data_IF_813008332773
#
_entry.id   IF_813008332773
#
_cell.length_a   1.000
_cell.length_b   1.000
_cell.length_c   1.000
_cell.angle_alpha   90.00
_cell.angle_beta   90.00
_cell.angle_gamma   90.00
#
_symmetry.space_group_name_H-M   'P 1'
#
loop_
_entity.id
_entity.type
_entity.pdbx_description
1 polymer ?
#
# COMPACT_ATOMS: atom_id res chain seq x y z
N UNK A 1 1.65 -30.58 -3.52
CA UNK A 1 2.86 -29.56 -3.31
C UNK A 1 2.25 -28.10 -2.79
N UNK A 2 2.83 -27.72 -1.93
CA UNK A 2 2.30 -26.68 -1.26
C UNK A 2 2.29 -25.03 -1.92
N UNK A 3 1.31 -24.55 -2.77
CA UNK A 3 1.26 -23.44 -3.19
C UNK A 3 1.97 -22.48 -2.56
N UNK A 4 3.15 -22.03 -2.98
CA UNK A 4 4.32 -20.71 -1.87
C UNK A 4 3.15 -18.98 -2.32
N UNK A 5 2.71 -18.52 -0.85
CA UNK A 5 2.08 -17.00 -1.43
C UNK A 5 3.62 -16.47 -1.83
N UNK A 6 3.26 -15.59 -3.24
CA UNK A 6 4.09 -14.82 -3.39
C UNK A 6 4.05 -13.74 -3.25
N UNK A 7 4.44 -12.51 -2.11
CA UNK A 7 4.08 -11.00 -2.45
C UNK A 7 5.55 -10.15 -3.06
N UNK A 8 5.00 -8.96 -3.91
CA UNK A 8 6.26 -8.69 -4.46
C UNK A 8 5.60 -7.16 -4.77
N UNK A 9 7.00 -6.66 -4.45
CA UNK A 9 6.86 -4.95 -4.56
C UNK A 9 6.97 -4.29 -5.65
N UNK A 10 5.97 -3.21 -6.15
CA UNK A 10 6.07 -2.40 -7.64
C UNK A 10 6.30 -1.61 -7.74
N UNK A 11 7.53 -1.29 -8.05
CA UNK A 11 8.57 -0.10 -7.19
C UNK A 11 7.89 1.34 -9.02
N UNK A 12 8.11 2.10 -8.80
CA UNK A 12 7.86 3.61 -9.91
C UNK A 12 6.60 3.98 -8.87
N UNK A 13 5.75 3.77 -7.93
CA UNK A 13 4.32 4.36 -7.43
C UNK A 13 4.81 5.87 -7.02
N UNK A 14 5.94 6.50 -6.45
CA UNK A 14 6.54 7.67 -5.66
C UNK A 14 5.89 8.72 -7.15
N UNK A 15 6.98 8.06 -7.90
CA UNK A 15 7.34 8.68 -9.58
C UNK A 15 5.95 8.92 -9.73
N UNK A 16 4.99 8.36 -10.66
CA UNK A 16 3.98 8.13 -10.80
C UNK A 16 2.91 9.06 -9.83
N UNK A 17 2.96 9.06 -8.78
CA UNK A 17 2.17 10.05 -8.18
C UNK A 17 2.41 11.41 -8.21
N UNK A 18 3.71 11.76 -8.12
CA UNK A 18 4.38 13.22 -8.38
C UNK A 18 4.23 13.59 -10.05
N UNK A 19 3.80 12.72 -10.79
CA UNK A 19 3.64 13.19 -12.65
C UNK A 19 1.90 13.36 -12.31
N UNK A 20 1.76 12.86 -11.50
CA UNK A 20 0.28 12.97 -11.95
C UNK A 20 -0.93 13.82 -11.10
N UNK A 21 -0.34 13.67 -9.09
CA UNK A 21 -1.54 14.44 -8.46
C UNK A 21 -0.61 15.21 -7.48
N UNK A 22 0.53 14.57 -6.99
CA UNK A 22 1.29 15.59 -6.39
C UNK A 22 2.36 16.94 -7.20
N UNK A 23 1.84 17.47 -7.89
CA UNK A 23 2.71 18.10 -9.35
C UNK A 23 3.00 19.63 -8.10
N UNK A 24 2.67 20.06 -7.25
CA UNK A 24 3.28 21.17 -6.78
C UNK A 24 4.04 20.29 -5.22
N UNK A 25 5.43 20.54 -5.31
CA UNK A 25 6.32 20.40 -4.27
C UNK A 25 6.40 20.81 -3.11
N UNK A 26 5.09 20.44 -2.24
CA UNK A 26 4.83 21.26 -0.87
C UNK A 26 5.47 20.49 0.00
N UNK A 27 6.64 20.57 0.63
CA UNK A 27 7.42 20.01 1.81
C UNK A 27 5.91 19.15 2.78
N UNK A 28 5.71 18.55 2.24
CA UNK A 28 4.48 18.08 3.64
C UNK A 28 5.14 16.94 4.42
N UNK A 29 5.66 17.62 5.61
CA UNK A 29 6.00 16.76 6.89
C UNK A 29 4.77 16.38 7.96
N UNK A 30 4.10 16.79 7.54
CA UNK A 30 2.66 15.94 8.19
C UNK A 30 1.68 15.39 7.30
N UNK A 31 1.04 14.70 8.12
CA UNK A 31 0.02 13.88 7.39
C UNK A 31 -1.01 14.46 6.07
N UNK A 32 -1.40 14.59 5.33
CA UNK A 32 -2.36 15.15 4.37
C UNK A 32 -3.25 15.24 4.40
N UNK A 33 -4.10 16.10 4.43
CA UNK A 33 -5.61 16.38 4.55
C UNK A 33 -6.36 15.00 3.64
N UNK A 34 -7.64 15.03 4.30
CA UNK A 34 -8.18 13.81 3.89
C UNK A 34 -8.49 14.18 1.86
N UNK A 35 -9.17 14.95 1.78
CA UNK A 35 -9.29 14.87 0.35
C UNK A 35 -8.24 14.72 -0.61
N UNK A 36 -6.88 15.23 0.11
CA UNK A 36 -5.86 14.67 -0.77
C UNK A 36 -5.59 13.28 -0.46
N UNK A 37 -5.46 12.95 0.79
CA UNK A 37 -5.34 11.35 1.35
C UNK A 37 -5.85 10.30 0.42
N UNK A 38 -7.42 11.28 -0.17
CA UNK A 38 -7.87 9.71 -0.65
C UNK A 38 -7.84 9.96 -2.19
N UNK A 39 -7.37 11.11 -2.82
CA UNK A 39 -6.90 11.33 -4.12
C UNK A 39 -5.90 10.02 -4.48
N UNK A 40 -4.61 10.34 -3.37
CA UNK A 40 -3.49 9.72 -3.40
C UNK A 40 -4.13 8.16 -3.27
N UNK A 41 -4.83 7.95 -2.72
CA UNK A 41 -5.45 6.43 -2.25
C UNK A 41 -6.00 5.66 -3.61
N UNK A 42 -6.72 6.10 -3.98
CA UNK A 42 -7.72 6.13 -5.41
C UNK A 42 -6.77 5.85 -6.58
N UNK A 43 -5.33 6.85 -6.59
CA UNK A 43 -4.66 7.03 -7.84
C UNK A 43 -3.70 5.90 -7.69
N UNK A 44 -3.11 5.94 -6.61
CA UNK A 44 -2.39 4.63 -6.35
C UNK A 44 -2.74 3.23 -6.38
N UNK A 45 -4.19 3.04 -6.19
CA UNK A 45 -4.77 1.84 -6.06
C UNK A 45 -4.97 1.43 -7.56
N UNK A 46 -5.34 2.41 -8.30
CA UNK A 46 -5.65 2.18 -9.56
C UNK A 46 -4.47 1.97 -10.67
N UNK A 47 -3.14 2.67 -10.12
CA UNK A 47 -1.81 2.03 -10.86
C UNK A 47 -1.26 1.04 -10.23
N UNK A 48 -1.82 0.77 -9.19
CA UNK A 48 -1.00 -0.55 -8.84
C UNK A 48 -1.94 -1.82 -9.16
N UNK A 49 -3.46 -1.81 -9.63
CA UNK A 49 -4.14 -2.74 -10.31
C UNK A 49 -3.93 -3.07 -11.42
N UNK A 50 -3.55 -1.95 -12.30
CA UNK A 50 -3.09 -2.10 -13.75
C UNK A 50 -1.92 -2.86 -14.14
N UNK A 51 -0.68 -2.67 -13.33
CA UNK A 51 0.22 -3.61 -13.34
C UNK A 51 0.21 -4.65 -12.63
N UNK A 52 -0.55 -5.02 -11.64
CA UNK A 52 -0.98 -6.45 -11.35
C UNK A 52 -1.58 -7.04 -11.90
N UNK A 53 -2.48 -6.35 -12.92
CA UNK A 53 -3.25 -7.86 -13.66
C UNK A 53 -2.43 -8.66 -14.36
N UNK A 54 -2.70 -10.01 -14.43
CA UNK A 54 -1.86 -10.96 -15.00
C UNK A 54 -1.13 -11.81 -14.43
N UNK A 55 -0.71 -11.35 -13.28
CA UNK A 55 0.58 -11.81 -12.15
C UNK A 55 -0.28 -12.79 -10.97
N UNK A 56 1.05 -14.07 -11.06
CA UNK A 56 0.42 -14.92 -10.50
C UNK A 56 0.79 -14.64 -8.79
N UNK A 57 1.02 -13.37 -8.08
CA UNK A 57 1.24 -12.93 -7.07
C UNK A 57 0.52 -11.86 -6.20
N UNK A 58 1.12 -11.27 -5.18
CA UNK A 58 0.21 -10.26 -4.52
C UNK A 58 1.05 -9.30 -4.59
N UNK A 59 0.68 -8.41 -5.54
CA UNK A 59 1.63 -6.82 -5.74
C UNK A 59 0.88 -5.99 -4.53
N UNK A 60 2.12 -5.60 -4.44
CA UNK A 60 2.16 -4.14 -3.03
C UNK A 60 3.14 -3.48 -3.32
N UNK A 61 2.90 -1.84 -3.11
CA UNK A 61 3.21 -1.05 -3.14
C UNK A 61 3.02 0.22 -2.08
N UNK A 62 3.87 1.16 -1.60
CA UNK A 62 3.50 2.05 -0.80
C UNK A 62 4.12 3.54 -1.11
N UNK A 63 3.63 4.71 -0.82
CA UNK A 63 3.91 6.13 -0.54
C UNK A 63 4.26 6.75 0.71
N UNK A 64 5.05 7.16 1.05
CA UNK A 64 5.55 8.14 2.19
C UNK A 64 5.57 9.53 2.23
N UNK A 65 5.23 10.35 2.98
CA UNK A 65 5.43 11.68 2.88
C UNK A 65 6.13 12.37 4.03
N UNK A 66 6.98 13.33 3.21
CA UNK A 66 7.82 13.47 1.80
C UNK A 66 8.28 11.63 0.89
N UNK A 67 8.17 12.13 -0.12
CA UNK A 67 9.17 10.80 -0.91
C UNK A 67 10.24 10.89 -0.50
N UNK A 68 10.99 11.99 -0.27
CA UNK A 68 12.49 12.19 -0.09
C UNK A 68 12.99 12.72 1.19
N UNK A 69 12.08 12.71 2.15
CA UNK A 69 13.05 12.95 3.12
C UNK A 69 12.44 12.17 5.04
N UNK A 70 12.78 12.47 6.08
CA UNK A 70 12.18 11.98 6.83
C UNK A 70 10.86 11.91 6.67
N UNK A 71 10.02 10.86 6.94
CA UNK A 71 8.53 10.39 6.47
C UNK A 71 8.25 9.92 7.61
N UNK A 72 7.06 10.66 8.80
CA UNK A 72 6.41 10.44 9.26
C UNK A 72 5.33 9.58 9.23
N UNK A 73 4.65 9.84 7.86
CA UNK A 73 3.01 9.25 7.66
C UNK A 73 3.87 8.88 5.95
N UNK A 74 2.68 7.53 6.43
CA UNK A 74 2.86 6.81 4.52
C UNK A 74 1.30 6.14 4.62
N UNK A 75 1.01 5.47 3.12
CA UNK A 75 -0.21 4.51 2.87
C UNK A 75 0.67 3.73 2.23
N UNK A 76 0.12 2.05 2.70
CA UNK A 76 0.51 0.61 2.24
C UNK A 76 -0.47 0.36 1.09
N UNK A 77 -0.14 -0.25 0.25
CA UNK A 77 -1.33 -0.70 -0.90
C UNK A 77 -0.91 -2.07 -1.14
N UNK A 78 -2.02 -3.03 -1.31
CA UNK A 78 -1.60 -4.11 -1.53
C UNK A 78 -2.65 -4.69 -2.90
N UNK A 79 -2.60 -5.94 -3.70
CA UNK A 79 -3.51 -6.06 -5.00
C UNK A 79 -3.15 -7.79 -4.65
N UNK A 80 -4.65 -8.09 -5.12
CA UNK A 80 -4.55 -9.81 -5.49
C UNK A 80 -5.63 -9.81 -6.51
N UNK A 81 -4.65 -10.39 -7.57
CA UNK A 81 -5.33 -10.70 -8.83
C UNK A 81 -6.12 -11.21 -9.57
N UNK A 82 -5.93 -12.36 -8.37
CA UNK A 82 -6.51 -13.56 -8.29
C UNK A 82 -7.90 -14.05 -7.86
N UNK A 83 -8.11 -12.85 -6.54
CA UNK A 83 -9.45 -12.59 -6.00
C UNK A 83 -10.04 -11.83 -6.16
N UNK A 84 -9.22 -10.02 -7.09
CA UNK A 84 -9.60 -9.54 -7.51
C UNK A 84 -9.99 -8.62 -5.48
N UNK A 85 -8.82 -8.99 -4.73
CA UNK A 85 -8.81 -7.88 -3.49
C UNK A 85 -7.88 -6.98 -3.15
N UNK A 86 -7.99 -5.66 -2.95
CA UNK A 86 -7.23 -4.97 -2.41
C UNK A 86 -7.09 -4.75 -0.97
N UNK A 87 -5.85 -4.02 -0.23
CA UNK A 87 -5.39 -3.76 1.30
C UNK A 87 -5.42 -2.54 0.76
N UNK A 88 -5.68 -1.35 1.59
CA UNK A 88 -4.93 -0.18 2.23
C UNK A 88 -4.48 -0.07 3.52
N UNK A 89 -3.82 0.27 4.05
CA UNK A 89 -3.31 0.70 5.42
C UNK A 89 -2.91 1.70 5.44
N UNK A 90 -2.64 3.01 6.80
CA UNK A 90 -2.07 4.30 6.72
C UNK A 90 -1.19 3.18 7.74
N UNK A 91 0.42 3.79 8.05
CA UNK A 91 1.36 3.37 8.88
C UNK A 91 2.42 5.13 9.03
N UNK A 92 3.31 4.99 10.04
CA UNK A 92 3.79 6.26 10.53
C UNK A 92 4.94 5.31 11.19
N UNK A 93 6.14 5.91 11.05
CA UNK A 93 7.59 5.47 11.17
C UNK A 93 8.09 5.92 12.45
N UNK A 94 7.23 6.93 13.10
CA UNK A 94 7.54 7.70 14.35
C UNK A 94 6.37 8.09 15.09
N UNK A 95 4.92 7.04 15.00
CA UNK A 95 4.13 7.01 15.67
C UNK A 95 4.43 7.10 16.81
N UNK A 96 3.49 8.06 17.85
CA UNK A 96 3.40 8.17 19.22
C UNK A 96 2.17 7.46 19.21
N UNK A 97 1.98 6.92 20.76
CA UNK A 97 0.81 6.19 20.96
C UNK A 97 -0.50 6.63 21.08
N UNK A 98 -0.98 8.07 20.48
CA UNK A 98 -2.09 9.02 20.59
C UNK A 98 -2.50 8.71 19.35
N UNK A 99 -2.25 8.25 17.83
CA UNK A 99 -2.30 7.92 16.52
C UNK A 99 -2.99 7.02 16.44
N UNK A 100 -4.47 6.59 16.20
CA UNK A 100 -5.20 4.98 15.36
C UNK A 100 -4.35 4.93 14.13
N UNK A 101 -2.78 4.37 14.37
CA UNK A 101 -2.02 3.97 12.62
C UNK A 101 -1.43 3.50 13.08
N UNK A 102 -0.97 2.41 12.05
CA UNK A 102 -0.11 1.34 12.38
C UNK A 102 1.77 2.11 12.28
N UNK A 103 2.43 1.10 12.98
CA UNK A 103 3.87 1.19 12.86
C UNK A 103 4.17 0.35 11.42
N UNK A 104 5.38 0.80 10.62
CA UNK A 104 5.76 0.11 9.79
C UNK A 104 5.90 -1.28 10.00
N UNK A 105 6.12 -1.79 10.94
CA UNK A 105 6.19 -3.36 11.32
C UNK A 105 4.79 -4.17 11.29
N UNK A 106 4.18 -3.42 11.87
CA UNK A 106 2.99 -3.25 11.78
C UNK A 106 2.17 -3.83 10.54
N UNK A 107 2.22 -3.02 9.57
CA UNK A 107 1.90 -2.53 8.72
C UNK A 107 2.57 -3.60 7.30
N UNK A 108 3.29 -4.07 7.78
CA UNK A 108 4.14 -5.00 6.92
C UNK A 108 3.09 -6.68 7.77
N UNK A 109 2.97 -7.09 9.27
CA UNK A 109 2.49 -7.76 9.77
C UNK A 109 0.54 -7.90 8.76
N UNK A 110 0.41 -6.82 8.91
CA UNK A 110 -1.19 -6.41 7.72
C UNK A 110 -0.84 -7.09 6.75
N UNK A 111 -0.05 -6.77 6.22
CA UNK A 111 0.04 -7.11 4.39
C UNK A 111 0.28 -8.92 4.19
N UNK A 112 1.18 -9.14 4.96
CA UNK A 112 1.25 -10.90 5.40
C UNK A 112 0.22 -11.39 5.89
N UNK A 113 -0.74 -10.80 6.60
CA UNK A 113 -2.07 -11.22 7.02
C UNK A 113 -3.03 -11.48 6.29
N UNK A 114 -3.24 -10.13 5.06
CA UNK A 114 -3.84 -10.13 4.20
C UNK A 114 -3.46 -11.17 3.10
N UNK A 115 -2.42 -11.57 2.49
CA UNK A 115 -1.94 -12.56 1.78
C UNK A 115 -2.33 -13.87 2.44
N UNK A 116 -2.15 -14.01 3.07
CA UNK A 116 -2.39 -15.81 3.80
C UNK A 116 -4.25 -15.98 3.83
N UNK A 117 -4.82 -14.33 4.58
CA UNK A 117 -6.62 -14.47 4.56
C UNK A 117 -6.82 -15.05 2.71
N UNK A 118 -6.49 -14.56 1.78
CA UNK A 118 -6.74 -14.91 0.33
C UNK A 118 -5.86 -16.32 -0.08
N UNK A 119 -4.76 -17.04 0.58
CA UNK A 119 -4.29 -17.94 0.12
C UNK A 119 -5.10 -19.07 0.72
N UNK A 120 -6.11 -19.28 1.74
CA UNK A 120 -6.94 -20.21 2.91
C UNK A 120 -8.47 -19.81 2.70
N UNK A 121 -8.83 -20.20 1.61
CA UNK A 121 -10.01 -21.22 1.49
C UNK A 121 -9.93 -22.48 0.99
N UNK A 122 -9.78 -23.78 2.19
CA UNK A 122 -10.68 -24.58 1.59
C UNK A 122 -11.21 -24.96 0.70
N UNK A 123 -11.76 -24.70 -0.70
CA UNK A 123 -13.11 -25.63 -0.88
C UNK A 123 -12.95 -26.74 -0.25
N UNK A 124 -13.75 -27.13 0.29
CA UNK A 124 -14.13 -28.27 1.11
C UNK A 124 -14.94 -28.84 -0.25
N UNK A 125 -14.67 -30.11 -0.81
CA UNK A 125 -14.69 -30.70 -1.33
C UNK A 125 -15.82 -31.69 -1.04
#
# INVERSE_FOLDING_TARGET
MGRRIEIRLLEGLPEHLQATILTSATLRTVRPDKPLENRVGETALAWLRERAIGQPYISFAFYKWPPNGPAHYGLLYAYNPITDRTFRLPFSETAGETENIASWDEAEIELHLFALKQFGRPSAV
#
